data_IF_146587009213
#
_entry.id   IF_146587009213
#
_cell.length_a   1.000
_cell.length_b   1.000
_cell.length_c   1.000
_cell.angle_alpha   90.00
_cell.angle_beta   90.00
_cell.angle_gamma   90.00
#
_symmetry.space_group_name_H-M   'P 1'
#
loop_
_entity.id
_entity.type
_entity.pdbx_description
1 polymer ?
#
# COMPACT_ATOMS: atom_id res chain seq x y z
N UNK A 1 72.54 -31.30 -3.28
CA UNK A 1 72.05 -32.58 -3.85
C UNK A 1 71.86 -33.63 -2.47
N UNK A 2 71.48 -34.51 -2.47
CA UNK A 2 69.53 -34.74 -2.19
C UNK A 2 69.06 -35.33 -1.06
N UNK A 3 68.25 -35.49 -0.31
CA UNK A 3 67.43 -36.49 0.55
C UNK A 3 65.91 -36.21 1.40
N UNK A 4 65.19 -35.55 1.22
CA UNK A 4 63.52 -36.05 2.17
C UNK A 4 63.45 -37.48 1.98
N UNK A 5 62.96 -37.89 3.10
CA UNK A 5 61.60 -37.91 3.08
C UNK A 5 61.04 -38.33 4.49
N UNK A 6 59.69 -38.00 4.68
CA UNK A 6 58.70 -38.60 5.52
C UNK A 6 58.31 -38.97 6.93
N UNK A 7 57.75 -38.50 7.81
CA UNK A 7 56.39 -38.88 8.46
C UNK A 7 55.96 -38.35 9.41
N UNK A 8 54.52 -37.86 9.56
CA UNK A 8 53.75 -38.75 9.77
C UNK A 8 52.25 -37.75 10.18
N UNK A 9 50.99 -37.59 9.37
CA UNK A 9 50.00 -37.03 10.13
C UNK A 9 49.50 -37.51 11.29
N UNK A 10 49.23 -36.63 11.96
CA UNK A 10 47.80 -37.02 13.51
C UNK A 10 47.05 -35.65 13.67
N UNK A 11 45.72 -36.11 13.64
CA UNK A 11 44.83 -34.66 14.48
C UNK A 11 43.89 -35.88 14.69
N UNK A 12 43.02 -35.68 15.49
CA UNK A 12 43.00 -34.89 16.55
C UNK A 12 42.75 -35.17 17.95
N UNK A 13 42.94 -34.58 19.09
CA UNK A 13 42.40 -35.03 20.07
C UNK A 13 41.32 -34.05 20.81
N UNK A 14 40.25 -33.81 21.19
CA UNK A 14 39.43 -33.51 21.90
C UNK A 14 39.05 -34.01 23.58
N UNK A 15 39.88 -32.63 24.38
CA UNK A 15 39.43 -32.68 25.55
C UNK A 15 38.21 -31.98 25.98
N UNK A 16 37.50 -32.43 26.68
CA UNK A 16 35.80 -31.55 27.30
C UNK A 16 36.25 -31.07 28.54
N UNK A 17 36.54 -29.82 28.73
CA UNK A 17 35.70 -29.19 29.91
C UNK A 17 34.86 -28.49 30.39
N UNK A 18 33.94 -29.31 30.78
CA UNK A 18 32.75 -28.49 31.25
C UNK A 18 32.81 -27.56 32.90
N UNK A 19 32.36 -26.45 32.90
CA UNK A 19 32.54 -25.37 34.11
C UNK A 19 30.97 -25.18 33.88
N UNK A 20 30.62 -25.77 35.18
CA UNK A 20 29.53 -25.01 36.04
C UNK A 20 28.87 -23.74 35.95
N UNK A 21 27.31 -23.92 35.30
CA UNK A 21 26.46 -22.50 35.49
C UNK A 21 27.04 -21.91 37.07
N UNK A 22 26.59 -20.31 36.22
CA UNK A 22 26.91 -19.44 37.21
C UNK A 22 25.57 -18.78 37.86
N UNK A 23 25.25 -18.56 39.14
CA UNK A 23 23.57 -18.18 39.71
C UNK A 23 23.22 -17.20 39.31
N UNK A 24 22.33 -16.37 38.81
CA UNK A 24 21.59 -15.93 38.72
C UNK A 24 22.02 -14.18 38.94
N UNK A 25 22.05 -13.41 38.36
CA UNK A 25 22.40 -11.78 37.96
C UNK A 25 21.96 -10.91 39.06
N UNK A 26 21.95 -10.92 40.40
CA UNK A 26 21.48 -9.48 41.26
C UNK A 26 21.48 -8.54 40.51
N UNK A 27 20.22 -7.66 40.28
CA UNK A 27 20.22 -6.52 39.38
C UNK A 27 21.16 -5.27 40.44
N UNK A 28 21.32 -4.04 39.44
CA UNK A 28 22.68 -3.14 40.24
C UNK A 28 21.98 -2.41 41.34
N UNK A 29 22.18 -1.64 42.54
CA UNK A 29 21.72 -0.94 43.68
C UNK A 29 21.65 0.26 43.53
N UNK A 30 20.90 1.11 44.15
CA UNK A 30 20.54 2.46 43.99
C UNK A 30 21.67 3.30 43.34
N UNK A 31 22.57 3.54 44.24
CA UNK A 31 23.71 4.25 43.91
C UNK A 31 24.40 4.02 43.16
N UNK A 32 24.05 2.85 42.24
CA UNK A 32 25.04 3.01 41.08
C UNK A 32 24.52 3.55 40.21
N UNK A 33 23.20 4.32 40.00
CA UNK A 33 22.63 5.15 38.77
C UNK A 33 22.98 6.65 39.53
N UNK A 34 23.54 6.86 40.70
CA UNK A 34 24.18 8.20 41.00
C UNK A 34 25.20 8.09 40.80
N UNK A 35 26.18 7.02 40.77
CA UNK A 35 27.65 6.85 40.08
C UNK A 35 28.00 7.37 38.42
N UNK A 36 26.87 6.86 38.28
CA UNK A 36 26.35 6.50 36.45
C UNK A 36 25.98 8.06 35.80
N UNK A 37 25.61 8.74 36.90
CA UNK A 37 25.10 10.10 36.53
C UNK A 37 26.44 11.22 36.50
N UNK A 38 27.21 11.07 37.41
CA UNK A 38 28.43 11.88 38.14
C UNK A 38 30.03 11.76 36.63
N UNK A 39 30.21 10.83 36.71
CA UNK A 39 31.37 10.11 36.41
C UNK A 39 31.79 9.19 34.93
N UNK A 40 31.03 9.66 34.18
CA UNK A 40 31.03 8.51 33.07
C UNK A 40 31.09 9.74 31.37
N UNK A 41 31.80 10.68 31.52
CA UNK A 41 32.72 11.43 30.59
C UNK A 41 31.64 12.72 29.91
N UNK A 42 30.97 13.30 30.54
CA UNK A 42 31.03 15.09 29.95
C UNK A 42 32.20 15.18 28.91
N UNK A 43 32.44 14.42 28.34
CA UNK A 43 33.55 14.85 26.90
C UNK A 43 32.32 15.74 26.34
N UNK A 44 32.35 17.25 26.40
CA UNK A 44 31.92 18.20 25.47
C UNK A 44 31.77 17.66 24.08
N UNK A 45 30.86 17.00 23.45
CA UNK A 45 31.57 16.23 21.85
C UNK A 45 31.48 17.46 21.05
N UNK A 46 33.10 17.00 20.60
CA UNK A 46 33.23 17.72 19.53
C UNK A 46 31.88 18.11 18.51
N UNK A 47 32.00 19.48 17.84
CA UNK A 47 30.75 19.78 17.13
C UNK A 47 30.16 19.02 16.07
N UNK A 48 31.80 18.25 15.58
CA UNK A 48 31.12 17.20 14.73
C UNK A 48 30.28 15.86 14.53
N UNK A 49 30.65 15.65 15.83
CA UNK A 49 30.32 14.09 15.97
C UNK A 49 28.82 13.81 16.78
N UNK A 50 28.62 14.86 17.72
CA UNK A 50 26.93 14.46 18.17
C UNK A 50 25.97 14.79 16.69
N UNK A 51 26.30 15.60 15.54
CA UNK A 51 25.36 15.50 14.37
C UNK A 51 25.22 14.01 14.09
N UNK A 52 25.90 13.78 13.78
CA UNK A 52 26.36 12.16 13.03
C UNK A 52 25.02 11.22 14.13
N UNK A 53 25.60 11.41 15.45
CA UNK A 53 24.57 11.17 16.69
C UNK A 53 22.88 10.98 16.26
N UNK A 54 22.89 12.31 16.44
CA UNK A 54 21.49 12.51 16.42
C UNK A 54 20.93 12.42 14.84
N UNK A 55 21.39 12.68 13.98
CA UNK A 55 20.83 12.10 12.44
C UNK A 55 20.71 10.85 12.14
N UNK A 56 21.43 9.89 12.65
CA UNK A 56 21.84 8.22 12.83
C UNK A 56 20.15 8.04 13.77
N UNK A 57 20.39 8.58 14.88
CA UNK A 57 18.87 8.07 15.72
C UNK A 57 17.65 9.16 14.76
N UNK A 58 17.05 10.05 14.58
CA UNK A 58 16.05 10.59 13.86
C UNK A 58 16.40 9.64 12.46
N UNK A 59 17.21 9.60 11.89
CA UNK A 59 17.16 8.28 10.39
C UNK A 59 15.87 7.12 10.93
N UNK A 60 16.96 6.62 12.19
CA UNK A 60 16.35 4.86 12.64
C UNK A 60 14.77 5.40 12.92
N UNK A 61 14.29 6.27 13.54
CA UNK A 61 13.07 6.75 14.47
C UNK A 61 12.19 6.81 13.27
N UNK A 62 12.98 7.51 11.98
CA UNK A 62 11.84 7.61 10.65
C UNK A 62 11.59 6.96 9.73
N UNK A 63 12.63 6.68 9.61
CA UNK A 63 12.47 4.96 8.99
C UNK A 63 11.47 4.08 9.74
N UNK A 64 11.61 3.43 10.77
CA UNK A 64 10.01 2.85 11.57
C UNK A 64 8.72 3.72 11.36
N UNK A 65 8.75 4.79 11.56
CA UNK A 65 7.46 5.48 11.17
C UNK A 65 7.21 5.41 9.88
N UNK A 66 8.01 5.95 8.70
CA UNK A 66 7.75 5.70 7.38
C UNK A 66 7.21 4.49 6.63
N UNK A 67 7.81 3.26 7.24
CA UNK A 67 7.35 1.93 7.51
C UNK A 67 6.01 1.95 7.35
N UNK A 68 5.67 2.06 8.57
CA UNK A 68 4.65 2.07 9.18
C UNK A 68 3.30 2.78 8.83
N UNK A 69 3.87 3.87 8.13
CA UNK A 69 2.76 5.00 6.85
C UNK A 69 2.59 4.05 5.92
N UNK A 70 4.00 3.43 5.34
CA UNK A 70 3.86 3.10 3.96
C UNK A 70 2.99 1.76 3.90
N UNK A 71 2.87 0.87 4.89
CA UNK A 71 2.43 -0.70 5.35
C UNK A 71 0.75 -0.48 5.13
N UNK A 72 0.61 1.16 6.05
CA UNK A 72 -0.69 1.35 6.15
C UNK A 72 -1.79 1.64 4.44
N UNK A 73 -0.59 2.40 4.01
CA UNK A 73 -0.93 3.12 3.06
C UNK A 73 -1.09 1.85 1.63
N UNK A 74 -0.25 0.78 1.60
CA UNK A 74 -0.67 -0.21 0.92
C UNK A 74 -1.19 -1.30 1.02
N UNK A 75 -1.55 -1.15 1.92
CA UNK A 75 -2.68 -1.97 2.65
C UNK A 75 -3.85 -1.72 2.55
N UNK A 76 -4.32 -0.38 2.67
CA UNK A 76 -5.40 0.22 1.82
C UNK A 76 -5.95 0.19 0.52
N UNK A 77 -4.90 0.42 -0.17
CA UNK A 77 -4.93 0.19 -1.31
C UNK A 77 -4.94 -0.81 -2.13
N UNK A 78 -4.45 -1.85 -1.22
CA UNK A 78 -4.35 -3.08 -2.22
C UNK A 78 -5.81 -3.93 -2.67
N UNK A 79 -6.54 -3.61 -0.74
CA UNK A 79 -7.86 -4.41 -0.77
C UNK A 79 -9.10 -3.58 -1.80
N UNK A 80 -8.74 -2.00 -2.09
CA UNK A 80 -9.63 -1.08 -2.89
C UNK A 80 -9.47 -1.95 -4.74
N UNK A 81 -7.84 -1.97 -5.06
CA UNK A 81 -7.66 -2.94 -6.26
C UNK A 81 -8.24 -3.84 -6.25
N UNK A 82 -8.32 -5.15 -5.05
CA UNK A 82 -9.24 -6.31 -5.23
C UNK A 82 -10.59 -6.22 -5.66
N UNK A 83 -11.12 -5.39 -4.81
CA UNK A 83 -12.52 -4.76 -4.96
C UNK A 83 -13.07 -3.97 -6.17
N UNK A 84 -12.19 -3.18 -6.68
CA UNK A 84 -12.07 -2.77 -8.15
C UNK A 84 -12.07 -3.68 -9.17
N UNK A 85 -11.26 -4.55 -8.90
CA UNK A 85 -10.96 -5.78 -10.06
C UNK A 85 -12.19 -6.78 -9.83
N UNK A 86 -12.84 -7.06 -9.31
CA UNK A 86 -14.35 -7.98 -8.50
C UNK A 86 -15.00 -6.65 -9.44
N UNK A 87 -15.45 -5.66 -8.92
CA UNK A 87 -15.95 -4.92 -9.26
C UNK A 87 -16.13 -4.11 -11.35
N UNK A 88 -14.91 -4.67 -11.63
CA UNK A 88 -14.86 -4.32 -12.90
C UNK A 88 -14.97 -5.76 -13.67
N UNK A 89 -14.99 -6.64 -13.08
CA UNK A 89 -15.12 -8.27 -13.99
C UNK A 89 -17.53 -8.58 -13.78
N UNK A 90 -17.68 -7.90 -12.28
CA UNK A 90 -19.06 -7.90 -12.70
C UNK A 90 -19.97 -6.85 -13.64
N UNK A 91 -19.31 -5.60 -13.70
CA UNK A 91 -19.79 -4.50 -14.63
C UNK A 91 -19.34 -5.01 -16.24
N UNK A 92 -18.61 -5.58 -16.60
CA UNK A 92 -17.78 -6.26 -17.42
C UNK A 92 -18.61 -7.36 -18.32
N UNK A 93 -19.35 -8.52 -17.42
CA UNK A 93 -20.28 -9.17 -17.76
C UNK A 93 -21.78 -8.54 -17.90
N UNK A 94 -21.83 -7.97 -17.40
CA UNK A 94 -23.22 -6.81 -17.41
C UNK A 94 -23.17 -6.39 -18.81
N UNK A 95 -22.11 -5.65 -19.10
CA UNK A 95 -22.04 -4.65 -20.28
C UNK A 95 -22.08 -5.65 -21.15
N UNK A 96 -21.25 -6.98 -21.77
CA UNK A 96 -21.84 -7.93 -22.56
C UNK A 96 -22.89 -8.31 -22.70
N UNK A 97 -23.47 -8.53 -21.17
CA UNK A 97 -25.01 -9.01 -21.69
C UNK A 97 -25.83 -8.15 -22.02
N UNK A 98 -26.01 -7.14 -21.42
CA UNK A 98 -26.66 -6.00 -21.86
C UNK A 98 -26.33 -5.64 -23.70
N UNK A 99 -25.04 -5.59 -23.94
CA UNK A 99 -25.11 -5.30 -25.36
C UNK A 99 -25.53 -6.20 -26.25
N UNK A 100 -25.77 -7.21 -25.96
CA UNK A 100 -26.98 -8.83 -26.97
C UNK A 100 -28.29 -8.33 -26.70
N UNK A 101 -28.90 -7.92 -25.21
CA UNK A 101 -29.83 -7.50 -25.34
C UNK A 101 -30.70 -6.19 -26.16
N UNK A 102 -29.65 -5.38 -26.41
CA UNK A 102 -29.68 -4.64 -27.22
C UNK A 102 -29.69 -4.81 -28.69
N UNK A 103 -28.81 -5.71 -29.31
CA UNK A 103 -28.33 -6.08 -30.62
C UNK A 103 -30.09 -6.26 -31.18
N UNK A 104 -30.13 -5.54 -32.19
CA UNK A 104 -31.81 -6.36 -32.91
C UNK A 104 -31.55 -8.04 -33.06
N UNK A 105 -31.56 -8.68 -32.64
CA UNK A 105 -32.29 -10.33 -32.98
C UNK A 105 -32.83 -10.28 -33.98
N UNK A 106 -32.63 -10.63 -35.48
CA UNK A 106 -32.99 -11.42 -36.26
C UNK A 106 -34.52 -11.76 -36.49
N UNK A 107 -35.83 -10.58 -36.31
CA UNK A 107 -37.19 -11.30 -36.36
C UNK A 107 -38.04 -10.11 -36.64
N UNK A 108 -38.02 -9.01 -36.16
CA UNK A 108 -38.68 -7.19 -36.38
C UNK A 108 -38.10 -6.04 -36.23
N UNK A 109 -37.37 -6.19 -37.34
CA UNK A 109 -36.83 -4.60 -37.55
C UNK A 109 -38.35 -3.58 -37.49
N UNK A 110 -38.51 -2.58 -36.77
CA UNK A 110 -38.37 -1.14 -36.78
C UNK A 110 -37.54 -0.49 -37.18
N UNK A 111 -37.33 -0.21 -38.29
CA UNK A 111 -36.18 0.95 -38.97
C UNK A 111 -36.34 2.35 -37.54
N UNK A 112 -36.37 1.85 -36.42
CA UNK A 112 -36.35 2.97 -35.51
C UNK A 112 -34.87 3.15 -34.73
N UNK A 113 -35.00 4.62 -34.30
CA UNK A 113 -33.67 4.94 -33.36
C UNK A 113 -33.58 4.07 -31.95
N UNK A 114 -32.45 3.82 -31.77
CA UNK A 114 -31.86 3.13 -30.38
C UNK A 114 -32.85 3.32 -28.95
N UNK A 115 -34.01 2.60 -28.47
CA UNK A 115 -34.54 3.18 -27.47
C UNK A 115 -33.39 4.38 -26.11
N UNK A 116 -34.17 5.47 -26.38
CA UNK A 116 -33.93 6.42 -25.47
C UNK A 116 -33.21 5.92 -23.94
N UNK A 117 -34.19 5.04 -23.46
CA UNK A 117 -33.87 4.58 -22.42
C UNK A 117 -32.42 3.01 -22.17
N UNK A 118 -32.53 2.88 -23.47
CA UNK A 118 -31.03 1.63 -23.44
C UNK A 118 -29.92 2.53 -23.92
N UNK A 119 -30.08 3.65 -24.67
CA UNK A 119 -28.87 4.46 -24.31
C UNK A 119 -28.31 5.07 -23.02
N UNK A 120 -29.29 5.50 -22.53
CA UNK A 120 -28.98 6.11 -21.15
C UNK A 120 -28.45 5.00 -20.66
N UNK A 121 -28.68 4.03 -20.71
CA UNK A 121 -28.33 2.27 -19.56
C UNK A 121 -27.01 2.23 -19.90
N UNK A 122 -26.54 2.22 -21.20
CA UNK A 122 -24.90 2.00 -21.98
C UNK A 122 -24.41 3.00 -21.28
N UNK A 123 -24.64 4.15 -20.90
CA UNK A 123 -23.85 5.45 -21.14
C UNK A 123 -23.62 5.32 -19.43
N UNK A 124 -24.87 5.14 -18.59
CA UNK A 124 -23.88 4.94 -17.04
C UNK A 124 -23.47 3.59 -16.81
N UNK A 125 -23.29 2.65 -17.35
CA UNK A 125 -22.71 1.46 -17.50
C UNK A 125 -21.16 1.85 -17.57
N UNK A 126 -21.04 2.45 -18.92
CA UNK A 126 -19.51 2.64 -19.12
C UNK A 126 -19.03 3.74 -17.91
N UNK A 127 -19.85 4.74 -17.65
CA UNK A 127 -19.29 5.52 -16.56
C UNK A 127 -19.03 4.77 -15.60
N UNK A 128 -19.28 4.37 -15.22
CA UNK A 128 -19.45 3.43 -13.88
C UNK A 128 -18.07 2.57 -14.22
N UNK A 129 -17.58 1.72 -15.40
CA UNK A 129 -16.61 1.23 -15.52
C UNK A 129 -15.14 1.98 -15.91
N UNK A 130 -15.71 3.29 -16.36
CA UNK A 130 -14.40 3.93 -16.25
C UNK A 130 -14.35 5.25 -15.40
N UNK A 131 -14.98 5.49 -13.94
CA UNK A 131 -14.64 5.80 -13.06
C UNK A 131 -13.60 4.92 -12.06
N UNK A 132 -14.36 3.67 -12.00
CA UNK A 132 -13.62 2.49 -11.63
C UNK A 132 -12.05 2.10 -12.04
N UNK A 133 -12.23 2.41 -13.07
CA UNK A 133 -10.54 2.37 -13.96
C UNK A 133 -9.76 3.80 -13.30
N UNK A 134 -10.35 4.84 -13.44
CA UNK A 134 -10.20 5.92 -12.84
C UNK A 134 -9.18 5.79 -11.55
N UNK A 135 -10.13 5.31 -10.15
CA UNK A 135 -9.67 4.99 -9.28
C UNK A 135 -8.95 3.76 -8.93
N UNK A 136 -8.41 2.72 -9.96
CA UNK A 136 -7.72 1.56 -10.23
C UNK A 136 -6.56 2.62 -10.02
N UNK A 137 -6.54 3.11 -11.32
CA UNK A 137 -5.19 3.70 -11.80
C UNK A 137 -4.74 4.92 -11.00
N UNK A 138 -5.73 5.02 -9.63
CA UNK A 138 -5.26 5.76 -8.71
C UNK A 138 -4.38 5.18 -7.75
N UNK A 139 -5.01 4.03 -7.34
CA UNK A 139 -4.62 3.21 -6.52
C UNK A 139 -3.21 2.86 -7.19
N UNK A 140 -2.90 2.79 -8.23
CA UNK A 140 -1.53 1.87 -8.98
C UNK A 140 -0.56 3.12 -8.55
N UNK A 141 -0.98 4.39 -8.51
CA UNK A 141 -0.37 5.92 -8.72
C UNK A 141 0.65 5.53 -7.43
N UNK A 142 -0.53 5.48 -6.14
CA UNK A 142 -0.39 5.22 -4.72
C UNK A 142 0.47 4.32 -4.24
N UNK A 143 0.40 2.76 -4.94
CA UNK A 143 1.75 1.94 -4.64
C UNK A 143 2.49 1.93 -5.15
N UNK A 144 2.97 2.41 -6.59
CA UNK A 144 4.28 2.78 -7.31
C UNK A 144 5.09 3.91 -6.83
N UNK A 145 4.11 5.12 -6.27
CA UNK A 145 5.04 5.88 -4.82
C UNK A 145 5.97 5.16 -3.95
N UNK A 146 4.45 4.28 -3.35
CA UNK A 146 5.30 3.98 -2.17
C UNK A 146 6.45 2.83 -2.11
N UNK A 147 6.51 2.51 -3.52
CA UNK A 147 7.75 1.59 -3.76
C UNK A 147 8.96 2.33 -4.16
N UNK A 148 8.83 3.41 -5.07
CA UNK A 148 9.54 3.83 -5.37
C UNK A 148 9.81 5.23 -3.77
N UNK A 149 9.37 5.20 -3.26
CA UNK A 149 9.67 6.39 -1.24
C UNK A 149 10.43 5.35 -0.96
N UNK A 150 10.19 3.43 -0.35
CA UNK A 150 11.19 3.11 0.08
C UNK A 150 12.49 2.84 -0.82
N UNK A 151 12.87 2.56 -2.00
CA UNK A 151 13.69 2.78 -2.75
C UNK A 151 14.62 4.05 -2.56
N UNK A 152 14.03 4.83 -2.61
CA UNK A 152 14.93 6.62 -2.57
C UNK A 152 15.15 6.97 -1.06
N UNK A 153 14.05 6.81 -0.49
CA UNK A 153 14.17 7.53 0.98
C UNK A 153 15.51 6.36 2.15
N UNK A 154 15.95 5.50 1.34
CA UNK A 154 16.77 4.31 1.89
C UNK A 154 17.89 3.27 0.96
N UNK A 155 18.21 4.05 0.09
CA UNK A 155 19.49 3.31 -0.04
C UNK A 155 20.88 2.99 0.56
N UNK A 156 20.74 1.39 0.05
CA UNK A 156 21.80 1.04 1.50
C UNK A 156 23.48 1.70 1.35
N UNK A 157 23.54 3.25 1.31
CA UNK A 157 24.70 4.23 1.70
C UNK A 157 24.31 5.08 2.47
N UNK A 158 25.44 6.47 2.75
CA UNK A 158 25.54 6.82 3.79
C UNK A 158 24.38 7.98 4.84
N UNK A 159 24.52 7.58 5.67
CA UNK A 159 23.05 8.17 6.84
C UNK A 159 22.51 9.64 6.39
N UNK A 160 23.61 10.68 6.24
CA UNK A 160 23.27 12.05 5.76
C UNK A 160 23.11 12.57 4.60
N UNK A 161 23.55 11.35 3.52
CA UNK A 161 22.63 12.23 2.14
C UNK A 161 21.47 11.50 1.99
N UNK A 162 21.01 10.70 2.57
CA UNK A 162 19.55 9.99 2.50
C UNK A 162 18.65 10.40 3.24
N UNK A 163 18.68 11.42 4.50
CA UNK A 163 18.45 12.62 5.16
C UNK A 163 17.92 14.22 4.51
N UNK A 164 18.50 14.44 3.31
CA UNK A 164 17.93 15.33 2.25
C UNK A 164 16.94 14.63 1.29
N UNK A 165 17.48 13.72 1.01
CA UNK A 165 16.39 13.21 -0.21
C UNK A 165 15.18 12.94 0.48
N UNK A 166 15.09 12.07 1.54
CA UNK A 166 13.88 11.97 2.30
C UNK A 166 13.23 13.24 2.78
N UNK A 167 13.69 14.46 3.00
CA UNK A 167 13.13 15.46 3.11
C UNK A 167 12.76 16.28 1.96
N UNK A 168 13.01 15.95 1.37
CA UNK A 168 12.46 16.64 -0.64
C UNK A 168 11.61 15.35 -0.57
N UNK A 169 11.36 14.13 -0.70
CA UNK A 169 10.41 13.38 -0.80
C UNK A 169 9.35 13.81 -0.20
N UNK A 170 9.27 13.71 0.57
CA UNK A 170 8.61 14.31 2.43
C UNK A 170 7.60 15.51 1.84
N UNK A 171 8.96 16.56 1.52
CA UNK A 171 8.14 17.61 1.34
C UNK A 171 7.37 17.56 0.27
N UNK A 172 7.96 16.84 -0.91
CA UNK A 172 6.65 16.20 -2.41
C UNK A 172 5.18 15.45 -1.00
N UNK A 173 5.39 14.46 -0.69
CA UNK A 173 3.92 13.88 0.01
C UNK A 173 3.42 15.52 0.61
N UNK A 174 3.82 16.21 1.39
CA UNK A 174 2.97 17.08 1.82
C UNK A 174 2.15 18.07 0.77
N UNK A 175 3.26 18.91 -0.25
CA UNK A 175 3.05 18.90 -1.88
C UNK A 175 1.69 18.64 -2.32
N UNK A 176 1.99 17.79 -2.45
CA UNK A 176 0.85 16.08 -3.53
C UNK A 176 -0.08 16.28 -2.18
N UNK A 177 -0.68 16.52 -1.61
CA UNK A 177 -1.62 15.93 -0.76
C UNK A 177 -1.99 14.52 -0.56
N UNK A 178 -1.25 13.59 -0.67
CA UNK A 178 -1.15 12.06 -0.97
C UNK A 178 -2.72 11.87 0.30
N UNK A 179 -3.05 12.76 1.10
CA UNK A 179 -4.00 12.28 1.97
C UNK A 179 -5.33 12.70 1.42
N UNK A 180 -5.09 13.91 0.51
CA UNK A 180 -6.89 14.16 -0.49
C UNK A 180 -6.40 13.09 -1.01
N UNK A 181 -5.59 12.42 -2.19
CA UNK A 181 -5.61 11.70 -3.12
C UNK A 181 -6.48 10.45 -2.32
N UNK A 182 -6.07 10.32 -1.33
CA UNK A 182 -6.51 8.87 -0.74
C UNK A 182 -8.09 8.95 -0.71
N UNK A 183 -8.49 10.20 0.03
CA UNK A 183 -9.65 10.21 -0.05
C UNK A 183 -10.42 10.61 -1.33
N UNK A 184 -9.78 10.90 -2.25
CA UNK A 184 -10.38 11.04 -3.39
C UNK A 184 -10.92 9.50 -4.24
N UNK A 185 -9.97 8.61 -3.98
CA UNK A 185 -9.81 7.10 -4.67
C UNK A 185 -10.92 6.69 -3.72
N UNK A 186 -11.23 6.72 -2.77
CA UNK A 186 -12.64 5.63 -2.11
C UNK A 186 -13.86 6.76 -2.88
N UNK A 187 -13.91 7.81 -2.72
CA UNK A 187 -15.15 8.12 -3.36
C UNK A 187 -15.34 8.51 -4.53
N UNK A 188 -14.46 7.83 -5.44
CA UNK A 188 -14.97 7.42 -6.84
C UNK A 188 -15.05 6.04 -7.02
N UNK A 189 -14.13 5.25 -6.14
CA UNK A 189 -15.31 3.87 -5.82
C UNK A 189 -16.28 4.11 -5.55
N UNK A 190 -16.73 4.43 -4.95
CA UNK A 190 -18.54 4.51 -4.07
C UNK A 190 -19.26 5.18 -5.24
N UNK A 191 -18.91 5.94 -5.69
CA UNK A 191 -19.60 7.16 -6.76
C UNK A 191 -19.76 5.91 -7.74
N UNK A 192 -18.91 5.34 -8.46
CA UNK A 192 -19.20 4.34 -9.10
C UNK A 192 -19.75 2.74 -9.00
N UNK A 193 -19.76 2.66 -7.56
CA UNK A 193 -20.97 1.37 -7.30
C UNK A 193 -21.95 1.83 -7.45
N UNK A 194 -21.97 3.32 -6.71
CA UNK A 194 -23.67 3.76 -6.63
C UNK A 194 -24.13 3.93 -8.22
N UNK A 195 -23.14 4.48 -8.53
CA UNK A 195 -24.08 4.86 -10.23
C UNK A 195 -24.32 3.42 -10.84
N UNK A 196 -23.57 2.13 -10.68
CA UNK A 196 -24.13 1.03 -11.31
C UNK A 196 -25.14 0.36 -10.41
N UNK A 197 -25.46 0.16 -9.15
CA UNK A 197 -26.53 0.33 -8.35
C UNK A 197 -28.12 0.65 -9.78
N UNK A 198 -27.54 2.20 -9.57
CA UNK A 198 -28.67 3.03 -10.19
C UNK A 198 -28.72 2.78 -11.91
N UNK A 199 -27.72 1.90 -12.34
CA UNK A 199 -27.65 1.48 -14.26
C UNK A 199 -28.89 0.31 -13.89
N UNK A 200 -28.45 -0.68 -12.74
CA UNK A 200 -29.42 -1.84 -12.69
C UNK A 200 -30.86 -1.51 -12.47
N UNK A 201 -31.19 -0.40 -11.60
CA UNK A 201 -32.22 -0.29 -11.16
C UNK A 201 -33.18 0.25 -12.22
N UNK A 202 -32.39 1.26 -13.37
CA UNK A 202 -32.89 1.28 -14.71
C UNK A 202 -33.41 0.29 -15.10
N UNK A 203 -32.22 -0.45 -15.35
CA UNK A 203 -33.03 -1.56 -16.49
C UNK A 203 -34.06 -2.58 -15.95
N UNK A 204 -33.97 -3.18 -14.90
CA UNK A 204 -35.10 -3.21 -14.06
C UNK A 204 -36.17 -2.49 -14.28
N UNK A 205 -36.68 -1.42 -14.23
CA UNK A 205 -37.70 -0.81 -14.88
C UNK A 205 -37.65 -0.96 -16.65
N UNK A 206 -37.06 -1.21 -17.53
CA UNK A 206 -36.97 -1.19 -18.62
C UNK A 206 -38.08 -2.96 -18.78
N UNK A 207 -37.40 -4.03 -18.02
CA UNK A 207 -38.01 -5.69 -18.13
C UNK A 207 -39.40 -5.07 -17.18
N UNK A 208 -39.73 -4.39 -16.03
CA UNK A 208 -40.56 -4.37 -15.37
C UNK A 208 -40.90 -3.06 -14.39
N UNK A 209 -41.75 -2.22 -14.87
CA UNK A 209 -42.30 -1.21 -13.91
C UNK A 209 -42.02 -1.08 -12.72
N UNK A 210 -42.93 -2.30 -12.02
CA UNK A 210 -42.47 -1.94 -10.77
C UNK A 210 -41.54 -2.42 -9.69
N UNK A 211 -40.91 -4.01 -10.21
CA UNK A 211 -39.36 -3.97 -9.54
C UNK A 211 -38.57 -2.84 -9.61
N UNK A 212 -38.84 -2.28 -10.93
CA UNK A 212 -37.45 -1.52 -10.89
C UNK A 212 -38.11 0.23 -10.14
N UNK A 213 -39.68 0.30 -9.95
CA UNK A 213 -39.63 1.82 -8.73
C UNK A 213 -39.39 1.06 -7.45
N UNK A 214 -39.58 0.13 -7.35
CA UNK A 214 -39.07 -0.84 -5.69
C UNK A 214 -37.48 -0.20 -5.64
N UNK A 215 -37.41 -0.73 -6.28
CA UNK A 215 -35.62 -0.69 -6.48
C UNK A 215 -35.14 0.62 -6.67
N UNK A 216 -35.80 1.60 -7.57
CA UNK A 216 -35.38 3.13 -7.13
C UNK A 216 -35.34 3.39 -5.56
N UNK A 217 -36.77 3.48 -5.32
CA UNK A 217 -37.08 3.78 -4.03
C UNK A 217 -36.32 3.16 -2.87
N UNK A 218 -36.01 2.07 -2.80
CA UNK A 218 -34.52 1.34 -2.13
C UNK A 218 -33.46 2.03 -1.58
N UNK A 219 -33.38 2.69 -3.23
CA UNK A 219 -31.71 3.21 -3.28
C UNK A 219 -31.27 4.21 -2.91
N UNK A 220 -32.66 4.89 -2.51
CA UNK A 220 -32.92 6.39 -2.15
C UNK A 220 -33.80 6.99 -0.61
N UNK A 221 -34.03 5.45 -0.48
CA UNK A 221 -34.67 5.42 1.29
C UNK A 221 -33.48 5.31 2.44
#
# INVERSE_FOLDING_TARGET
MQKTPDVEAQAPEAVLHIPVLNPIRRGPSLNSWQDRVEEKDFVSPKYGDTSATYWKLYASEAEINDKNFLDSLMGNTNSMVILNTLFSSIVASFIIEIYKTLLPGNGQQTAGSPSSNAVRINIVLFLSFFLSIMSAVSCALIQQWCNEYQTFAYPRAAPHESGRVRTYLFQGLHQFQIRRFMYGTHVLLHISVFLFFWAISDFFYTVDRHFGAVARYALVA
#
